data_IF_901515803732
#
_entry.id   IF_901515803732
#
_cell.length_a   1.000
_cell.length_b   1.000
_cell.length_c   1.000
_cell.angle_alpha   90.00
_cell.angle_beta   90.00
_cell.angle_gamma   90.00
#
_symmetry.space_group_name_H-M   'P 1'
#
loop_
_entity.id
_entity.type
_entity.pdbx_description
1 polymer ?
#
# COMPACT_ATOMS: atom_id res chain seq x y z
N UNK A 1 24.08 11.96 -4.97
CA UNK A 1 22.38 11.62 -4.97
C UNK A 1 21.21 12.96 -4.73
N UNK A 2 20.33 12.91 -5.55
CA UNK A 2 20.02 14.73 -5.63
C UNK A 2 18.79 15.18 -4.43
N UNK A 3 18.76 15.86 -4.46
CA UNK A 3 17.56 16.12 -3.03
C UNK A 3 16.22 15.19 -3.66
N UNK A 4 16.23 15.00 -4.72
CA UNK A 4 14.41 14.34 -4.97
C UNK A 4 14.85 13.08 -4.64
N UNK A 5 15.92 12.68 -4.94
CA UNK A 5 15.70 11.12 -4.82
C UNK A 5 16.16 10.84 -3.03
N UNK A 6 16.86 11.41 -2.28
CA UNK A 6 16.50 11.88 -1.15
C UNK A 6 15.23 11.81 -0.41
N UNK A 7 14.23 12.68 -0.91
CA UNK A 7 13.06 13.03 -0.42
C UNK A 7 12.12 11.68 -0.98
N UNK A 8 12.09 10.91 -1.87
CA UNK A 8 11.85 9.97 -2.38
C UNK A 8 11.55 8.43 -1.62
N UNK A 9 13.35 8.43 -1.31
CA UNK A 9 13.33 7.86 -0.39
C UNK A 9 13.08 7.96 1.25
N UNK A 10 12.89 8.94 1.34
CA UNK A 10 12.70 9.16 2.85
C UNK A 10 10.80 8.73 2.96
N UNK A 11 10.23 9.38 2.10
CA UNK A 11 9.11 9.36 1.89
C UNK A 11 8.50 7.73 1.48
N UNK A 12 8.92 7.18 0.99
CA UNK A 12 8.98 5.14 0.77
C UNK A 12 9.04 4.72 1.71
N UNK A 13 9.90 4.96 2.86
CA UNK A 13 10.24 4.60 4.00
C UNK A 13 9.14 4.99 4.91
N UNK A 14 8.54 5.77 5.68
CA UNK A 14 7.60 6.42 5.95
C UNK A 14 6.48 5.59 5.73
N UNK A 15 6.13 5.92 4.67
CA UNK A 15 4.50 4.73 3.41
C UNK A 15 5.27 3.25 3.78
N UNK A 16 5.89 2.63 3.51
CA UNK A 16 6.61 1.23 4.11
C UNK A 16 6.41 1.03 5.10
N UNK A 17 6.75 1.86 6.13
CA UNK A 17 6.86 1.20 7.58
C UNK A 17 5.22 1.85 8.18
N UNK A 18 4.59 2.42 7.56
CA UNK A 18 3.03 2.37 7.76
C UNK A 18 2.24 1.38 7.79
N UNK A 19 3.08 1.26 6.56
CA UNK A 19 1.81 -0.80 6.09
C UNK A 19 2.60 -1.60 7.18
N UNK A 20 4.38 -1.60 7.12
CA UNK A 20 4.27 -2.52 8.05
C UNK A 20 3.77 -2.95 9.84
N UNK A 21 3.60 -1.37 9.54
CA UNK A 21 3.03 -1.24 11.60
C UNK A 21 1.49 -1.37 11.35
N UNK A 22 1.04 -1.22 10.05
CA UNK A 22 -0.56 -1.72 10.07
C UNK A 22 -0.79 -3.14 9.90
N UNK A 23 0.22 -4.26 8.88
CA UNK A 23 -0.04 -5.40 9.50
C UNK A 23 0.64 -6.03 11.01
N UNK A 24 1.03 -5.45 12.13
CA UNK A 24 1.43 -5.56 13.02
C UNK A 24 0.33 -5.22 13.97
N UNK A 25 -0.31 -4.09 13.46
CA UNK A 25 -1.89 -3.76 14.44
C UNK A 25 -2.66 -4.70 13.96
N UNK A 26 -3.07 -5.09 12.30
CA UNK A 26 -3.64 -6.07 12.29
C UNK A 26 -3.52 -7.59 12.75
N UNK A 27 -2.00 -7.91 13.32
CA UNK A 27 -1.67 -9.31 13.66
C UNK A 27 -2.09 -9.17 15.24
N UNK A 28 -1.60 -8.37 15.92
CA UNK A 28 -2.62 -7.63 17.13
C UNK A 28 -4.13 -7.81 17.49
N UNK A 29 -5.00 -7.21 16.49
CA UNK A 29 -5.97 -6.44 16.77
C UNK A 29 -6.58 -8.39 16.26
N UNK A 30 -6.34 -9.15 15.54
CA UNK A 30 -6.77 -10.50 15.51
C UNK A 30 -6.66 -11.45 16.40
N UNK A 31 -5.33 -11.27 17.24
CA UNK A 31 -5.24 -12.20 18.18
C UNK A 31 -5.88 -11.62 19.41
N UNK A 32 -5.98 -10.40 19.93
CA UNK A 32 -6.79 -9.36 21.22
C UNK A 32 -8.46 -9.61 20.81
N UNK A 33 -8.69 -9.08 19.88
CA UNK A 33 -9.94 -8.74 19.56
C UNK A 33 -10.65 -8.48 18.50
N UNK A 34 -10.85 -10.50 17.72
CA UNK A 34 -11.13 -10.74 16.57
C UNK A 34 -12.38 -10.20 15.94
N UNK A 35 -13.30 -9.77 17.20
CA UNK A 35 -14.73 -9.12 17.08
C UNK A 35 -14.66 -7.55 16.18
N UNK A 36 -13.27 -7.12 16.70
CA UNK A 36 -13.48 -5.13 16.13
C UNK A 36 -13.29 -5.32 15.21
N UNK A 37 -13.30 -6.43 14.01
CA UNK A 37 -13.70 -6.46 12.66
C UNK A 37 -15.14 -6.72 12.40
N UNK A 38 -15.73 -7.15 12.84
CA UNK A 38 -17.22 -6.96 12.66
C UNK A 38 -17.50 -5.45 13.17
N UNK A 39 -17.18 -4.95 14.16
CA UNK A 39 -17.42 -3.38 14.54
C UNK A 39 -17.44 -2.39 13.43
N UNK A 40 -15.65 -2.66 13.20
CA UNK A 40 -15.11 -1.92 12.42
C UNK A 40 -16.19 -1.68 11.14
N UNK A 41 -16.70 -2.91 10.47
CA UNK A 41 -17.48 -3.11 9.46
C UNK A 41 -19.02 -2.62 9.07
N UNK A 42 -19.44 -1.98 10.94
CA UNK A 42 -20.35 -1.69 10.57
C UNK A 42 -20.43 0.28 10.79
N UNK A 43 -19.01 0.34 10.78
CA UNK A 43 -18.83 1.71 11.04
C UNK A 43 -18.26 2.47 9.09
N UNK A 44 -17.97 1.36 8.71
CA UNK A 44 -18.09 1.20 7.03
C UNK A 44 -19.28 2.16 6.29
N UNK A 45 -18.93 3.24 5.77
CA UNK A 45 -20.26 3.94 5.24
C UNK A 45 -19.58 3.63 3.43
N UNK A 46 -19.31 2.98 3.11
CA UNK A 46 -19.21 2.11 2.10
C UNK A 46 -20.20 2.17 1.24
N UNK A 47 -20.41 1.37 -0.14
CA UNK A 47 -20.91 0.74 -0.74
C UNK A 47 -21.78 -0.59 -0.32
N UNK A 48 -22.76 -0.90 -0.37
CA UNK A 48 -23.48 -1.95 0.11
C UNK A 48 -23.09 -3.76 -0.43
N UNK A 49 -22.35 -3.20 -1.49
CA UNK A 49 -22.17 -4.71 -2.15
C UNK A 49 -20.31 -4.86 -1.41
N UNK A 50 -20.14 -3.83 -1.39
CA UNK A 50 -18.87 -3.46 -0.22
C UNK A 50 -18.46 -4.15 1.31
N UNK A 51 -20.02 -3.70 1.93
CA UNK A 51 -20.51 -4.28 3.36
C UNK A 51 -20.76 -5.25 3.13
N UNK A 52 -21.36 -5.66 2.47
CA UNK A 52 -21.76 -7.61 2.44
C UNK A 52 -20.55 -8.02 2.19
N UNK A 53 -19.03 -7.84 1.21
CA UNK A 53 -18.28 -8.38 1.43
C UNK A 53 -17.20 -8.40 2.50
N UNK A 54 -17.21 -7.50 3.61
CA UNK A 54 -16.65 -7.42 4.48
C UNK A 54 -17.30 -8.29 5.37
N UNK A 55 -18.72 -8.14 5.52
CA UNK A 55 -19.48 -9.57 6.13
C UNK A 55 -18.85 -10.76 6.32
N UNK A 56 -19.13 -10.68 5.17
CA UNK A 56 -18.99 -12.28 4.67
C UNK A 56 -17.45 -12.93 4.36
N UNK A 57 -16.67 -11.78 5.13
CA UNK A 57 -14.87 -11.77 4.41
C UNK A 57 -14.44 -11.59 6.05
N UNK A 58 -14.29 -10.56 6.18
CA UNK A 58 -13.14 -9.99 8.08
C UNK A 58 -14.12 -10.27 8.72
N UNK A 59 -15.63 -9.98 8.87
CA UNK A 59 -16.42 -10.32 9.71
C UNK A 59 -16.59 -11.92 10.29
N UNK A 60 -16.82 -12.71 9.12
CA UNK A 60 -17.29 -14.31 9.23
C UNK A 60 -15.97 -14.53 9.55
N UNK A 61 -15.12 -14.44 8.96
CA UNK A 61 -13.85 -15.35 8.54
C UNK A 61 -12.54 -14.44 9.08
N UNK A 62 -12.58 -13.98 10.36
CA UNK A 62 -11.47 -13.36 10.50
C UNK A 62 -9.97 -13.65 10.25
N UNK A 63 -9.68 -14.91 10.72
CA UNK A 63 -8.41 -15.83 10.83
C UNK A 63 -8.06 -16.19 9.54
N UNK A 64 -9.00 -16.03 8.11
CA UNK A 64 -8.54 -16.50 7.33
C UNK A 64 -8.17 -14.83 6.14
N UNK A 65 -8.71 -13.83 6.63
CA UNK A 65 -8.96 -13.06 5.30
C UNK A 65 -8.05 -11.97 6.20
N UNK A 66 -7.92 -11.50 6.99
CA UNK A 66 -7.01 -11.02 8.01
C UNK A 66 -5.35 -11.06 8.05
N UNK A 67 -5.30 -12.48 8.09
CA UNK A 67 -4.08 -12.56 7.73
C UNK A 67 -3.17 -12.61 6.26
N UNK A 68 -4.15 -12.69 5.16
CA UNK A 68 -4.28 -12.57 3.92
C UNK A 68 -3.91 -11.10 3.59
N UNK A 69 -5.27 -10.39 3.76
CA UNK A 69 -5.62 -8.84 3.06
C UNK A 69 -4.30 -8.17 4.42
N UNK A 70 -4.55 -8.06 5.51
CA UNK A 70 -4.17 -6.88 6.65
C UNK A 70 -2.94 -6.82 7.13
N UNK A 71 -2.16 -8.78 7.16
CA UNK A 71 -1.02 -8.68 6.86
C UNK A 71 -0.13 -9.39 5.94
N UNK A 72 -0.45 -10.10 5.35
CA UNK A 72 0.07 -10.60 3.88
C UNK A 72 0.77 -9.47 3.08
N UNK A 73 -0.86 -8.78 2.63
CA UNK A 73 -0.97 -7.82 1.62
C UNK A 73 0.03 -6.65 2.19
N UNK A 74 -0.44 -5.89 3.23
CA UNK A 74 0.10 -4.93 3.60
C UNK A 74 1.47 -4.66 3.91
N UNK A 75 2.10 -5.74 4.77
CA UNK A 75 3.35 -6.29 4.77
C UNK A 75 4.17 -6.43 3.30
N UNK A 76 3.45 -6.90 2.69
CA UNK A 76 4.39 -7.50 0.94
C UNK A 76 4.48 -5.73 0.35
N UNK A 77 3.39 -4.95 -0.02
CA UNK A 77 3.87 -3.84 -0.30
C UNK A 77 4.59 -2.72 0.44
N UNK A 78 3.89 -2.79 1.83
CA UNK A 78 5.73 -2.30 2.70
C UNK A 78 6.76 -3.17 2.52
N UNK A 79 7.28 -3.88 1.97
CA UNK A 79 8.41 -4.12 1.74
C UNK A 79 9.05 -4.02 0.56
N UNK A 80 8.06 -4.17 0.03
CA UNK A 80 8.45 -3.60 -1.98
C UNK A 80 8.51 -2.05 -2.00
N UNK A 81 7.88 -1.70 -1.28
CA UNK A 81 7.65 0.52 -0.93
C UNK A 81 9.82 0.78 -0.87
N UNK A 82 10.13 -0.35 0.49
CA UNK A 82 11.41 -0.30 1.09
C UNK A 82 12.38 -0.53 0.19
N UNK A 83 11.94 -0.97 -0.85
CA UNK A 83 13.27 -1.89 -2.13
C UNK A 83 13.90 -1.01 -2.96
N UNK A 84 15.32 -0.72 -2.44
CA UNK A 84 16.14 -0.12 -3.41
C UNK A 84 16.17 0.28 -4.54
N UNK A 85 15.19 -0.52 -5.37
CA UNK A 85 15.16 -0.49 -7.11
C UNK A 85 14.14 0.12 -6.95
N UNK A 86 14.12 1.32 -8.09
CA UNK A 86 12.88 1.91 -7.97
C UNK A 86 11.84 1.27 -8.79
N UNK A 87 11.66 0.19 -9.62
CA UNK A 87 10.60 -0.37 -10.11
C UNK A 87 9.89 -1.35 -8.96
N UNK A 88 10.68 -1.76 -8.03
CA UNK A 88 9.99 -2.74 -6.98
C UNK A 88 9.25 -1.60 -5.76
N UNK A 89 10.33 -0.58 -5.58
CA UNK A 89 9.58 0.80 -5.16
C UNK A 89 7.93 1.07 -5.20
N UNK A 90 8.16 1.22 -6.81
CA UNK A 90 7.05 2.00 -7.77
C UNK A 90 5.69 1.07 -7.21
N UNK A 91 5.82 -0.72 -7.42
CA UNK A 91 4.75 -1.49 -7.56
C UNK A 91 4.21 -1.21 -5.68
N UNK A 92 5.67 -1.26 -4.82
CA UNK A 92 4.84 -1.07 -3.18
C UNK A 92 4.15 0.09 -3.19
N UNK A 93 4.57 1.31 -3.74
CA UNK A 93 3.76 2.55 -3.65
C UNK A 93 2.61 2.72 -4.22
N UNK A 94 2.73 1.84 -5.64
CA UNK A 94 1.08 1.60 -5.87
C UNK A 94 0.27 0.78 -5.22
N UNK A 95 0.94 -0.43 -4.82
CA UNK A 95 0.36 -1.71 -4.05
C UNK A 95 -0.38 -0.24 -2.59
N UNK A 96 0.39 0.57 -2.18
CA UNK A 96 -0.39 1.19 -0.86
C UNK A 96 -1.43 2.40 -1.41
N UNK A 97 -1.23 2.86 -2.74
CA UNK A 97 -2.59 3.69 -3.01
C UNK A 97 -3.69 3.13 -3.54
N UNK A 98 -3.59 1.86 -4.12
CA UNK A 98 -4.92 0.70 -4.34
C UNK A 98 -5.46 0.45 -3.04
N UNK A 99 -4.48 0.18 -1.83
CA UNK A 99 -4.90 -0.26 -0.81
C UNK A 99 -6.13 1.38 -0.14
N UNK A 100 -5.33 2.48 -0.33
CA UNK A 100 -5.90 3.61 0.50
C UNK A 100 -7.40 4.02 -0.15
N UNK A 101 -7.24 3.68 -2.03
CA UNK A 101 -8.45 4.42 -2.66
C UNK A 101 -9.56 3.26 -2.11
N UNK A 102 -9.00 1.78 -1.91
CA UNK A 102 -9.72 0.90 -1.45
C UNK A 102 -10.54 1.22 -0.35
N UNK A 103 -9.71 1.66 0.80
CA UNK A 103 -10.67 2.27 1.95
C UNK A 103 -11.26 3.28 1.52
N UNK A 104 -11.19 4.51 0.89
CA UNK A 104 -11.74 5.47 0.69
C UNK A 104 -12.96 5.51 0.00
N UNK A 105 -13.71 4.04 -0.82
CA UNK A 105 -14.35 3.51 -1.02
C UNK A 105 -15.46 3.15 0.06
N UNK A 106 -14.81 2.57 0.80
CA UNK A 106 -15.12 1.91 1.96
C UNK A 106 -15.97 2.99 3.03
N UNK A 107 -15.47 4.06 2.90
CA UNK A 107 -16.23 5.50 3.60
C UNK A 107 -15.16 5.95 4.42
N UNK A 108 -14.01 4.92 4.45
CA UNK A 108 -12.71 5.63 5.61
C UNK A 108 -11.95 7.21 4.96
N UNK A 109 -12.57 8.07 4.45
CA UNK A 109 -12.39 9.01 3.53
C UNK A 109 -11.12 9.94 5.08
N UNK A 110 -11.08 10.39 5.50
CA UNK A 110 -10.57 10.85 6.97
C UNK A 110 -9.14 10.26 6.69
N UNK A 111 -9.10 8.83 6.63
CA UNK A 111 -7.89 8.01 6.65
C UNK A 111 -7.19 8.32 5.23
N UNK A 112 -8.02 8.06 4.25
CA UNK A 112 -7.72 7.83 2.91
C UNK A 112 -7.12 8.60 2.51
N UNK A 113 -7.77 10.37 2.49
CA UNK A 113 -7.22 11.27 1.73
C UNK A 113 -6.08 11.69 2.07
N UNK A 114 -5.66 12.19 3.42
CA UNK A 114 -4.34 12.85 3.66
C UNK A 114 -3.28 11.98 2.68
N UNK A 115 -3.38 10.29 3.34
CA UNK A 115 -1.82 9.47 2.80
C UNK A 115 -1.94 9.47 1.49
N UNK A 116 -3.27 9.64 0.60
CA UNK A 116 -2.78 9.92 -0.94
C UNK A 116 -2.55 10.82 -1.56
N UNK A 117 -2.93 11.87 -0.71
CA UNK A 117 -2.57 13.35 -0.91
C UNK A 117 -0.61 13.28 -0.52
N UNK A 118 -0.23 12.63 0.36
CA UNK A 118 1.24 12.57 0.54
C UNK A 118 2.07 11.51 -0.35
N UNK A 119 1.32 10.73 -1.05
CA UNK A 119 2.08 9.70 -1.84
C UNK A 119 2.00 10.04 -2.98
N UNK A 120 1.02 10.36 -3.57
CA UNK A 120 0.95 11.15 -4.86
C UNK A 120 2.24 11.73 -5.53
N UNK A 121 2.99 12.59 -5.12
CA UNK A 121 4.35 13.52 -5.65
C UNK A 121 5.67 12.14 -5.77
N UNK A 122 5.67 11.62 -4.37
CA UNK A 122 6.58 9.90 -4.29
C UNK A 122 6.45 9.20 -5.86
N UNK A 123 4.84 8.90 -5.97
CA UNK A 123 4.76 7.96 -7.00
C UNK A 123 5.14 8.46 -8.60
N UNK A 124 4.88 10.16 -8.60
CA UNK A 124 5.43 10.55 -9.40
C UNK A 124 7.04 10.95 -9.75
N UNK A 125 7.85 11.34 -8.55
CA UNK A 125 9.47 10.95 -8.57
C UNK A 125 9.76 9.42 -8.93
N UNK A 126 9.05 8.35 -8.37
CA UNK A 126 9.43 7.28 -8.80
C UNK A 126 9.72 6.96 -10.23
N UNK A 127 8.30 7.15 -10.40
CA UNK A 127 8.05 6.90 -12.10
C UNK A 127 9.44 8.06 -13.04
N UNK A 128 9.31 9.18 -12.52
CA UNK A 128 10.28 9.78 -13.15
C UNK A 128 11.83 9.56 -13.22
N UNK A 129 12.01 8.78 -11.77
CA UNK A 129 13.08 8.00 -11.63
C UNK A 129 13.52 6.81 -12.98
N UNK A 130 12.46 5.89 -12.90
CA UNK A 130 12.95 4.87 -13.37
C UNK A 130 12.38 5.34 -15.08
N UNK A 131 12.34 6.07 -15.58
CA UNK A 131 12.21 6.45 -17.02
C UNK A 131 13.69 7.20 -17.26
N UNK A 132 14.34 7.95 -16.35
CA UNK A 132 15.96 8.40 -16.85
C UNK A 132 16.96 7.32 -16.98
N UNK A 133 16.67 6.00 -16.26
CA UNK A 133 17.37 4.89 -16.42
C UNK A 133 16.87 3.74 -17.50
N UNK A 134 16.23 4.63 -18.62
CA UNK A 134 15.33 3.58 -19.63
C UNK A 134 15.97 4.17 -20.97
N UNK A 135 16.74 5.18 -20.60
CA UNK A 135 17.43 5.74 -22.15
C UNK A 135 18.19 5.07 -22.93
N UNK A 136 17.80 5.11 -24.59
CA UNK A 136 18.13 3.91 -25.75
C UNK A 136 19.13 3.91 -25.76
N UNK A 137 20.35 4.40 -25.03
CA UNK A 137 22.02 4.41 -25.45
C UNK A 137 21.88 2.34 -24.65
N UNK A 138 20.65 2.15 -23.59
CA UNK A 138 21.61 0.79 -23.03
C UNK A 138 20.45 -0.33 -24.28
N UNK A 139 19.93 0.11 -25.40
CA UNK A 139 18.93 -0.53 -26.31
C UNK A 139 19.63 -0.99 -27.39
N UNK A 140 20.75 -0.29 -27.79
CA UNK A 140 21.74 0.13 -29.08
C UNK A 140 22.70 -0.94 -28.82
N UNK A 141 23.41 -1.15 -27.29
CA UNK A 141 24.91 -2.05 -26.89
C UNK A 141 24.36 -3.75 -26.79
N UNK A 142 22.65 -3.53 -26.64
CA UNK A 142 22.06 -4.79 -26.37
C UNK A 142 21.75 -5.91 -27.91
N UNK A 143 22.42 -5.15 -28.74
CA UNK A 143 21.99 -5.83 -29.85
C UNK A 143 23.04 -5.93 -31.11
N UNK A 144 24.05 -5.85 -30.20
CA UNK A 144 25.75 -6.39 -30.58
C UNK A 144 26.45 -7.14 -30.27
N UNK A 145 25.49 -8.01 -28.99
CA UNK A 145 26.10 -9.73 -28.41
C UNK A 145 25.46 -10.62 -28.93
#
# INVERSE_FOLDING_TARGET
MTLRTALVLRGSRVFGGLMIGGAGLNTALLAAAPESYAALGAWLDGPAALRRLWAGTMSAHPYVWVPLVGIGFEFGIGILALARRPRRRLVGLLGIALFHVGLLVMGLWWWALPVLALLMPLLVGTWRDIDLHRSPSDAVTGAVG
#
